data_IF_707512676666
#
_entry.id   IF_707512676666
#
_cell.length_a   1.000
_cell.length_b   1.000
_cell.length_c   1.000
_cell.angle_alpha   90.00
_cell.angle_beta   90.00
_cell.angle_gamma   90.00
#
_symmetry.space_group_name_H-M   'P 1'
#
loop_
_entity.id
_entity.type
_entity.pdbx_description
1 polymer ?
#
# COMPACT_ATOMS: atom_id res chain seq x y z
N UNK A 1 -10.79 -24.98 6.94
CA UNK A 1 -11.08 -24.08 5.69
C UNK A 1 -11.25 -23.94 4.56
N UNK A 2 -11.43 -24.57 3.81
CA UNK A 2 -10.38 -24.26 2.36
C UNK A 2 -11.23 -22.95 1.54
N UNK A 3 -9.22 -22.28 1.11
CA UNK A 3 -9.47 -21.27 0.65
C UNK A 3 -10.14 -21.08 -0.53
N UNK A 4 -11.07 -20.20 -0.26
CA UNK A 4 -12.26 -19.84 -1.50
C UNK A 4 -11.45 -19.49 -2.80
N UNK A 5 -11.55 -19.76 -3.66
CA UNK A 5 -10.93 -19.60 -4.57
C UNK A 5 -10.69 -17.51 -5.39
N UNK A 6 -12.19 -17.57 -5.04
CA UNK A 6 -12.74 -16.05 -5.45
C UNK A 6 -11.93 -15.17 -4.49
N UNK A 7 -11.54 -15.93 -3.00
CA UNK A 7 -10.70 -14.50 -1.98
C UNK A 7 -9.12 -14.47 -2.61
N UNK A 8 -8.87 -15.64 -3.72
CA UNK A 8 -6.99 -15.63 -3.93
C UNK A 8 -7.02 -14.72 -5.01
N UNK A 9 -8.11 -14.23 -5.85
CA UNK A 9 -8.31 -13.73 -6.81
C UNK A 9 -8.59 -12.17 -6.67
N UNK A 10 -9.30 -12.20 -5.58
CA UNK A 10 -9.80 -10.88 -4.70
C UNK A 10 -7.93 -9.78 -4.27
N UNK A 11 -7.86 -10.80 -3.59
CA UNK A 11 -6.25 -10.67 -2.86
C UNK A 11 -5.26 -10.25 -3.78
N UNK A 12 -5.10 -11.12 -4.80
CA UNK A 12 -4.05 -10.60 -6.09
C UNK A 12 -4.32 -8.94 -6.59
N UNK A 13 -5.46 -9.15 -7.28
CA UNK A 13 -6.04 -7.73 -8.10
C UNK A 13 -5.92 -6.37 -6.61
N UNK A 14 -6.39 -6.40 -5.24
CA UNK A 14 -6.17 -5.51 -4.33
C UNK A 14 -4.93 -5.31 -4.21
N UNK A 15 -3.96 -6.33 -4.34
CA UNK A 15 -2.81 -5.98 -3.89
C UNK A 15 -1.76 -5.31 -5.14
N UNK A 16 -1.85 -5.96 -6.12
CA UNK A 16 -1.82 -5.25 -7.80
C UNK A 16 -2.05 -3.30 -7.57
N UNK A 17 -3.33 -3.46 -7.69
CA UNK A 17 -3.93 -1.74 -7.40
C UNK A 17 -3.03 -0.98 -5.93
N UNK A 18 -3.03 -1.32 -5.05
CA UNK A 18 -2.05 -0.85 -4.14
C UNK A 18 -0.64 -0.36 -4.43
N UNK A 19 -0.07 -1.46 -5.26
CA UNK A 19 1.34 -1.43 -5.74
C UNK A 19 1.49 -0.56 -6.94
N UNK A 20 0.20 -0.46 -7.78
CA UNK A 20 0.40 0.27 -9.04
C UNK A 20 0.20 1.72 -8.52
N UNK A 21 -1.07 2.36 -7.52
CA UNK A 21 -1.05 3.15 -6.84
C UNK A 21 -0.24 3.89 -6.04
N UNK A 22 0.61 2.73 -5.03
CA UNK A 22 1.82 3.46 -4.95
C UNK A 22 2.95 4.22 -5.67
N UNK A 23 3.14 3.36 -6.84
CA UNK A 23 3.97 3.48 -8.11
C UNK A 23 3.54 5.08 -8.89
N UNK A 24 2.49 4.98 -8.90
CA UNK A 24 1.54 6.31 -9.82
C UNK A 24 2.29 6.96 -9.58
N UNK A 25 1.52 7.18 -7.26
CA UNK A 25 1.29 8.28 -6.79
C UNK A 25 2.80 8.96 -6.87
N UNK A 26 3.74 8.01 -6.29
CA UNK A 26 5.50 8.87 -6.13
C UNK A 26 6.16 9.12 -7.62
N UNK A 27 5.76 8.53 -8.52
CA UNK A 27 6.58 8.41 -9.79
C UNK A 27 5.46 10.32 -10.65
N UNK A 28 4.36 9.56 -11.05
CA UNK A 28 3.63 10.83 -11.72
C UNK A 28 2.93 11.97 -11.28
N UNK A 29 2.04 11.79 -10.17
CA UNK A 29 1.28 12.33 -8.88
C UNK A 29 2.49 13.55 -8.14
N UNK A 30 3.75 13.36 -7.54
CA UNK A 30 4.58 13.90 -7.14
C UNK A 30 5.33 14.93 -7.95
N UNK A 31 5.39 14.77 -9.31
CA UNK A 31 5.82 15.38 -10.23
C UNK A 31 5.24 16.19 -10.82
N UNK A 32 3.81 15.90 -11.47
CA UNK A 32 2.67 16.66 -12.23
C UNK A 32 1.98 18.12 -11.21
N UNK A 33 2.31 17.54 -9.81
CA UNK A 33 1.67 18.96 -9.30
C UNK A 33 2.29 19.25 -7.72
N UNK A 34 3.29 20.07 -7.36
CA UNK A 34 3.89 19.93 -6.53
C UNK A 34 3.43 21.14 -5.67
N UNK A 35 2.13 21.78 -6.08
CA UNK A 35 1.62 22.50 -4.91
C UNK A 35 -0.14 22.30 -5.11
N UNK A 36 0.26 20.66 -3.82
CA UNK A 36 -1.27 20.26 -3.51
C UNK A 36 -1.70 20.26 -2.47
N UNK A 37 -2.91 20.34 -1.39
CA UNK A 37 -3.04 20.41 0.22
C UNK A 37 -2.19 19.38 0.59
N UNK A 38 -2.20 19.88 1.85
CA UNK A 38 -1.18 18.24 2.57
C UNK A 38 -1.94 17.67 2.98
N UNK A 39 -3.94 17.76 3.39
CA UNK A 39 -4.34 17.20 3.80
C UNK A 39 -5.05 16.01 2.11
N UNK A 40 -5.33 16.25 1.07
CA UNK A 40 -4.94 15.81 -0.03
C UNK A 40 -3.88 14.82 -0.35
N UNK A 41 -2.50 15.09 -0.28
CA UNK A 41 -1.76 14.40 -0.32
C UNK A 41 -1.56 13.38 0.75
N UNK A 42 -1.75 14.16 2.41
CA UNK A 42 -2.13 12.77 3.32
C UNK A 42 -2.99 11.83 3.13
N UNK A 43 -3.99 12.20 2.49
CA UNK A 43 -5.15 11.15 2.64
C UNK A 43 -5.32 10.38 1.90
N UNK A 44 -4.30 10.07 0.41
CA UNK A 44 -4.31 9.80 -0.91
C UNK A 44 -3.23 8.96 -0.95
N UNK A 45 -1.93 9.10 -0.55
CA UNK A 45 -0.60 8.73 -0.04
C UNK A 45 -0.71 8.41 0.87
N UNK A 46 -1.01 8.00 2.02
CA UNK A 46 -1.06 7.62 3.25
C UNK A 46 -2.23 6.74 3.80
N UNK A 47 -3.27 7.61 4.19
CA UNK A 47 -4.40 7.00 4.41
C UNK A 47 -5.25 5.26 3.73
N UNK A 48 -5.28 5.80 2.36
CA UNK A 48 -6.24 5.10 1.45
C UNK A 48 -4.97 3.33 1.38
N UNK A 49 -3.47 3.74 1.07
CA UNK A 49 -2.78 2.61 1.11
C UNK A 49 -2.74 1.61 2.21
N UNK A 50 -2.29 2.84 3.31
CA UNK A 50 -2.47 1.99 4.62
C UNK A 50 -3.75 1.00 5.33
N UNK A 51 -4.65 1.59 4.91
CA UNK A 51 -6.18 1.05 4.99
C UNK A 51 -6.11 -0.37 4.00
N UNK A 52 -5.85 -0.39 2.85
CA UNK A 52 -5.45 -1.06 1.69
C UNK A 52 -4.50 -2.41 2.53
N UNK A 53 -3.60 -1.72 2.88
CA UNK A 53 -2.37 -2.73 3.30
C UNK A 53 -2.48 -3.87 4.46
N UNK A 54 -3.21 -2.61 5.59
CA UNK A 54 -4.00 -3.64 6.86
C UNK A 54 -5.19 -4.27 5.90
N UNK A 55 -5.87 -4.10 5.49
CA UNK A 55 -7.14 -5.15 5.06
C UNK A 55 -6.29 -6.34 4.40
N UNK A 56 -5.40 -5.99 3.59
CA UNK A 56 -4.64 -7.10 3.18
C UNK A 56 -3.71 -8.16 3.76
N UNK A 57 -3.60 -7.84 5.03
CA UNK A 57 -2.32 -8.05 6.24
C UNK A 57 -3.44 -8.80 6.98
N UNK A 58 -5.10 -8.31 6.89
CA UNK A 58 -5.76 -9.32 8.02
C UNK A 58 -6.26 -10.10 7.14
N UNK A 59 -6.28 -9.81 5.56
CA UNK A 59 -7.12 -10.98 4.89
C UNK A 59 -5.85 -12.09 4.49
N UNK A 60 -4.60 -11.56 4.76
CA UNK A 60 -3.51 -12.73 4.49
C UNK A 60 -3.29 -13.60 5.62
N UNK A 61 -3.92 -13.26 7.08
CA UNK A 61 -3.89 -13.98 8.02
C UNK A 61 -5.10 -14.97 7.97
N UNK A 62 -6.04 -14.56 7.59
CA UNK A 62 -7.15 -14.87 7.92
C UNK A 62 -7.54 -16.17 6.63
N UNK A 63 -6.72 -16.11 5.21
CA UNK A 63 -6.90 -17.26 4.31
C UNK A 63 -5.45 -18.00 4.95
N UNK A 64 -4.74 -18.03 5.99
CA UNK A 64 -3.63 -18.80 6.30
C UNK A 64 -2.94 -19.00 4.59
N UNK A 65 -2.27 -18.20 4.17
CA UNK A 65 -1.54 -18.32 2.78
C UNK A 65 -0.52 -18.64 2.99
N UNK A 66 0.20 -19.67 3.39
CA UNK A 66 1.35 -19.93 3.73
C UNK A 66 2.64 -20.06 2.44
N UNK A 67 2.78 -18.37 2.04
CA UNK A 67 3.29 -17.99 1.02
C UNK A 67 4.46 -16.82 1.65
N UNK A 68 5.41 -17.09 2.17
CA UNK A 68 6.11 -16.21 2.65
C UNK A 68 6.33 -15.45 1.87
N UNK A 69 6.44 -15.00 0.46
CA UNK A 69 6.77 -13.93 -0.58
C UNK A 69 5.53 -12.65 -0.19
N UNK A 70 4.28 -13.32 0.26
CA UNK A 70 3.06 -12.77 0.07
C UNK A 70 3.44 -11.51 1.48
N UNK A 71 4.11 -12.26 2.88
CA UNK A 71 4.44 -11.52 3.81
C UNK A 71 5.53 -10.41 3.77
N UNK A 72 6.86 -10.97 2.92
CA UNK A 72 8.14 -10.11 2.63
C UNK A 72 7.36 -8.97 1.65
N UNK A 73 6.19 -8.94 0.70
CA UNK A 73 6.02 -7.94 0.35
C UNK A 73 5.28 -7.14 0.94
N UNK A 74 4.33 -7.49 1.77
CA UNK A 74 3.40 -6.72 2.59
C UNK A 74 4.43 -6.17 3.20
N UNK A 75 5.52 -6.25 4.25
CA UNK A 75 6.24 -5.80 4.77
C UNK A 75 7.07 -4.93 4.17
N UNK A 76 7.20 -4.90 2.78
CA UNK A 76 8.38 -4.17 1.67
C UNK A 76 7.15 -2.84 1.71
N UNK A 77 5.61 -2.89 1.06
CA UNK A 77 4.83 -2.26 1.06
C UNK A 77 4.40 -1.43 2.70
N UNK A 78 4.39 -1.99 3.61
CA UNK A 78 4.43 -1.01 5.23
C UNK A 78 6.06 -0.10 5.29
N UNK A 79 6.97 -0.72 4.74
CA UNK A 79 8.14 -0.12 5.07
C UNK A 79 7.96 1.32 4.04
N UNK A 80 7.74 0.89 2.72
CA UNK A 80 7.34 1.99 1.47
C UNK A 80 6.42 3.38 2.03
N UNK A 81 5.30 2.79 2.86
CA UNK A 81 4.39 3.84 3.73
C UNK A 81 5.09 4.61 4.34
N UNK A 82 5.59 3.93 5.51
CA UNK A 82 6.68 4.46 6.32
C UNK A 82 7.49 5.82 6.02
N UNK A 83 8.21 5.52 4.95
CA UNK A 83 8.85 6.55 4.20
C UNK A 83 8.03 7.51 3.43
N UNK A 84 7.17 6.86 2.93
CA UNK A 84 6.27 8.22 2.34
C UNK A 84 5.79 9.03 3.52
N UNK A 85 5.44 8.82 4.88
CA UNK A 85 4.66 9.57 6.06
C UNK A 85 6.15 10.16 6.22
N UNK A 86 7.25 9.45 6.57
CA UNK A 86 8.46 10.54 6.97
C UNK A 86 8.79 11.90 6.19
N UNK A 87 8.58 11.66 4.71
CA UNK A 87 8.50 12.24 3.44
C UNK A 87 7.69 13.57 4.13
N UNK A 88 6.30 12.94 3.96
CA UNK A 88 5.38 13.84 4.22
C UNK A 88 5.21 14.81 5.42
N UNK A 89 5.71 14.49 6.42
CA UNK A 89 6.44 15.24 7.88
C UNK A 89 7.64 16.06 7.95
N UNK A 90 8.16 15.75 6.80
CA UNK A 90 9.61 16.93 6.61
C UNK A 90 10.65 16.31 7.31
N UNK A 91 10.03 14.60 7.74
CA UNK A 91 11.41 13.95 8.84
C UNK A 91 12.82 14.00 7.86
N UNK A 92 12.52 13.58 6.89
CA UNK A 92 13.35 12.67 5.89
C UNK A 92 13.34 13.48 4.82
N UNK A 93 14.73 13.76 3.96
CA UNK A 93 14.12 14.82 2.53
C UNK A 93 15.72 13.47 2.13
N UNK A 94 14.85 12.94 1.29
CA UNK A 94 15.42 11.55 -0.21
C UNK A 94 15.69 12.00 -1.36
#
# INVERSE_FOLDING_TARGET
MKANPLFKKRYRLILQIVTFWLAAYTFIIRNLFPHRPFLVDLLITFVVPFVLITYLTTLYFKLKVAKPWTLVLLLVLLGMLILVALQLFKIVSL
#
